data_IF_892495607843
#
_entry.id   IF_892495607843
#
_cell.length_a   1.000
_cell.length_b   1.000
_cell.length_c   1.000
_cell.angle_alpha   90.00
_cell.angle_beta   90.00
_cell.angle_gamma   90.00
#
_symmetry.space_group_name_H-M   'P 1'
#
loop_
_entity.id
_entity.type
_entity.pdbx_description
1 polymer ?
#
# COMPACT_ATOMS: atom_id res chain seq x y z
N UNK A 1 9.25 9.13 -1.14
CA UNK A 1 8.81 8.49 0.41
C UNK A 1 7.94 7.47 0.18
N UNK A 2 8.62 6.17 1.25
CA UNK A 2 7.36 5.44 0.90
C UNK A 2 6.03 5.15 2.21
N UNK A 3 4.98 4.54 2.36
CA UNK A 3 4.00 4.43 2.78
C UNK A 3 4.31 3.96 4.44
N UNK A 4 4.51 2.55 4.51
CA UNK A 4 5.34 1.73 4.91
C UNK A 4 6.81 1.26 4.85
N UNK A 5 7.75 0.91 5.86
CA UNK A 5 8.83 0.19 5.90
C UNK A 5 8.91 -0.77 7.11
N UNK A 6 9.34 -1.63 6.50
CA UNK A 6 9.44 -2.87 7.63
C UNK A 6 10.88 -3.11 8.01
N UNK A 7 11.07 -3.77 9.31
CA UNK A 7 12.56 -3.77 9.65
C UNK A 7 12.70 -5.02 8.62
N UNK A 8 14.44 -4.88 8.50
CA UNK A 8 15.02 -6.53 7.97
C UNK A 8 14.63 -7.38 8.70
N UNK A 9 14.79 -7.69 9.64
CA UNK A 9 15.40 -9.02 10.49
C UNK A 9 13.73 -9.61 11.66
N UNK A 10 12.65 -8.66 11.12
CA UNK A 10 11.60 -9.36 12.32
C UNK A 10 10.22 -9.32 11.48
N UNK A 11 10.06 -9.68 10.29
CA UNK A 11 9.02 -9.67 9.73
C UNK A 11 8.94 -11.53 9.37
N UNK A 12 7.91 -12.41 10.72
CA UNK A 12 7.59 -13.74 9.98
C UNK A 12 6.30 -12.90 8.54
N UNK A 13 6.74 -13.78 7.61
CA UNK A 13 5.74 -14.15 6.35
C UNK A 13 4.31 -14.26 6.62
N UNK A 14 3.39 -13.96 6.28
CA UNK A 14 2.28 -14.99 5.84
C UNK A 14 1.96 -15.08 4.49
N UNK A 15 1.59 -16.90 4.42
CA UNK A 15 1.13 -16.97 3.24
C UNK A 15 0.20 -16.19 2.91
N UNK A 16 -0.02 -15.79 1.21
CA UNK A 16 -0.50 -14.63 1.07
C UNK A 16 -2.04 -15.23 0.35
N UNK A 17 -1.53 -16.82 -0.16
CA UNK A 17 -3.18 -18.03 0.04
C UNK A 17 -4.00 -17.52 -0.79
N UNK A 18 -3.37 -17.95 -1.73
CA UNK A 18 -5.00 -18.61 -3.14
C UNK A 18 -4.93 -17.34 -4.20
N UNK A 19 -6.08 -17.13 -5.36
CA UNK A 19 -5.96 -15.89 -5.83
C UNK A 19 -7.43 -15.49 -4.70
N UNK A 20 -6.38 -14.53 -4.17
CA UNK A 20 -6.94 -13.45 -3.08
C UNK A 20 -6.13 -12.65 -2.89
N UNK A 21 -7.13 -11.10 -2.73
CA UNK A 21 -6.69 -9.48 -3.02
C UNK A 21 -6.32 -9.46 -1.53
N UNK A 22 -5.36 -9.15 -0.73
CA UNK A 22 -4.91 -8.91 0.19
C UNK A 22 -4.26 -7.66 0.43
N UNK A 23 -4.30 -7.00 1.42
CA UNK A 23 -4.16 -5.30 1.46
C UNK A 23 -4.95 -4.34 3.13
N UNK A 24 -4.56 -3.02 3.10
CA UNK A 24 -5.22 -2.60 3.71
C UNK A 24 -5.30 -1.02 3.94
N UNK A 25 -6.34 -0.45 4.65
CA UNK A 25 -7.17 1.16 4.09
C UNK A 25 -6.52 1.85 5.34
N UNK A 26 -6.28 3.23 4.88
CA UNK A 26 -5.33 4.24 5.35
C UNK A 26 -6.35 5.40 4.95
N UNK A 27 -6.06 6.50 6.08
CA UNK A 27 -6.33 7.44 5.81
C UNK A 27 -4.77 8.95 5.61
N UNK A 28 -5.38 10.01 4.96
CA UNK A 28 -4.00 10.85 4.77
C UNK A 28 -4.37 12.07 5.76
N UNK A 29 -3.04 12.95 5.92
CA UNK A 29 -2.87 13.64 6.57
C UNK A 29 -2.77 14.86 6.12
N UNK A 30 -2.39 14.96 4.83
CA UNK A 30 -1.92 15.68 3.78
C UNK A 30 -2.50 15.24 2.62
N UNK A 31 -1.90 16.03 1.69
CA UNK A 31 -2.05 15.96 -0.18
C UNK A 31 -1.13 15.07 -0.51
N UNK A 32 -0.95 14.02 -0.89
CA UNK A 32 -0.42 13.26 -1.68
C UNK A 32 -0.08 13.07 -3.27
N UNK A 33 1.16 13.20 -3.71
CA UNK A 33 1.19 12.64 -5.13
C UNK A 33 1.42 10.89 -4.69
N UNK A 34 1.25 9.86 -5.25
CA UNK A 34 1.44 8.39 -5.32
C UNK A 34 2.21 8.69 -6.71
N UNK A 35 3.30 8.15 -6.69
CA UNK A 35 4.20 8.10 -7.54
C UNK A 35 4.83 6.46 -7.74
N UNK A 36 4.62 5.70 -7.21
CA UNK A 36 5.08 4.32 -7.14
C UNK A 36 3.89 3.26 -6.64
N UNK A 37 4.03 1.81 -7.44
CA UNK A 37 3.01 1.11 -6.17
C UNK A 37 4.56 -0.61 -6.00
N UNK A 38 4.35 -0.48 -5.10
CA UNK A 38 5.26 -1.73 -4.41
C UNK A 38 4.25 -2.80 -3.73
N UNK A 39 5.29 -3.91 -3.61
CA UNK A 39 5.16 -5.43 -3.65
C UNK A 39 6.43 -5.72 -2.28
N UNK A 40 5.82 -6.14 -0.74
CA UNK A 40 6.65 -6.98 -0.17
C UNK A 40 7.71 -7.93 -0.91
N UNK A 41 8.94 -7.83 -0.93
CA UNK A 41 10.20 -9.00 -1.53
C UNK A 41 11.49 -8.88 -0.18
N UNK A 42 11.43 -9.07 0.89
CA UNK A 42 12.68 -9.05 1.47
C UNK A 42 13.46 -9.51 1.01
N UNK A 43 14.60 -9.95 0.57
CA UNK A 43 15.52 -10.69 0.70
C UNK A 43 16.44 -10.93 2.93
N UNK A 44 16.47 -9.87 3.13
CA UNK A 44 17.45 -9.45 4.61
C UNK A 44 16.66 -10.71 5.50
N UNK A 45 15.29 -11.10 5.01
CA UNK A 45 14.74 -12.04 6.32
C UNK A 45 15.46 -13.28 7.01
N UNK A 46 16.61 -12.84 7.91
CA UNK A 46 16.89 -13.81 8.93
C UNK A 46 16.38 -14.89 9.37
N UNK A 47 15.11 -14.52 10.04
CA UNK A 47 14.64 -14.84 11.45
C UNK A 47 13.39 -15.78 11.39
N UNK A 48 13.41 -16.26 10.71
CA UNK A 48 12.13 -17.27 9.83
C UNK A 48 11.00 -16.24 9.05
N UNK A 49 10.50 -16.57 8.01
CA UNK A 49 9.80 -16.06 6.88
C UNK A 49 10.28 -16.56 5.52
N UNK A 50 9.60 -16.53 4.46
CA UNK A 50 9.63 -16.52 3.40
C UNK A 50 11.00 -15.81 2.71
N UNK A 51 11.86 -15.76 2.13
CA UNK A 51 13.04 -15.13 1.88
C UNK A 51 12.53 -14.25 0.46
N UNK A 52 12.59 -13.27 0.40
CA UNK A 52 12.61 -12.12 -0.67
C UNK A 52 13.77 -12.54 -2.14
N UNK A 53 13.88 -13.25 -2.33
CA UNK A 53 14.87 -13.69 -3.91
C UNK A 53 14.14 -12.92 -5.24
N UNK A 54 13.25 -12.81 -5.02
CA UNK A 54 12.49 -12.02 -6.32
C UNK A 54 11.10 -12.62 -6.36
N UNK A 55 10.36 -12.34 -6.84
CA UNK A 55 8.64 -12.46 -6.77
C UNK A 55 8.54 -13.64 -7.07
N UNK A 56 7.51 -14.80 -7.02
CA UNK A 56 7.47 -16.27 -7.71
C UNK A 56 6.67 -15.74 -8.37
N UNK A 57 5.55 -15.28 -8.42
CA UNK A 57 4.29 -14.70 -9.42
C UNK A 57 3.95 -13.22 -10.00
N UNK A 58 3.51 -12.57 -10.96
CA UNK A 58 3.04 -11.50 -11.08
C UNK A 58 2.07 -10.52 -9.85
N UNK A 59 2.03 -9.83 -9.38
CA UNK A 59 1.17 -9.05 -8.60
C UNK A 59 0.41 -7.80 -9.64
N UNK A 60 -0.82 -7.84 -9.87
CA UNK A 60 -1.71 -6.80 -9.89
C UNK A 60 -1.91 -6.08 -8.80
N UNK A 61 -1.52 -4.80 -8.29
CA UNK A 61 -1.65 -4.35 -7.65
C UNK A 61 -2.84 -2.89 -8.01
N UNK A 62 -3.54 -2.35 -6.45
CA UNK A 62 -4.65 -1.22 -6.70
C UNK A 62 -4.25 -0.32 -5.77
N UNK A 63 -4.79 0.38 -5.63
CA UNK A 63 -5.33 1.84 -5.08
C UNK A 63 -7.03 2.15 -4.80
N UNK A 64 -7.90 1.83 -3.93
CA UNK A 64 -8.78 2.42 -4.79
C UNK A 64 -9.73 3.80 -3.20
N UNK A 65 -10.58 4.51 -3.94
CA UNK A 65 -10.69 5.56 -2.84
C UNK A 65 -12.21 4.81 -2.45
N UNK A 66 -12.24 5.15 -1.60
CA UNK A 66 -13.24 4.61 -0.66
C UNK A 66 -13.85 5.89 0.22
N UNK A 67 -14.18 7.15 0.20
CA UNK A 67 -14.15 8.70 0.83
C UNK A 67 -16.21 8.35 0.74
N UNK A 68 -16.35 7.70 -0.14
CA UNK A 68 -17.47 7.36 -0.17
C UNK A 68 -18.63 6.08 0.12
N UNK A 69 -18.74 5.75 1.52
CA UNK A 69 -19.26 4.70 2.55
C UNK A 69 -19.88 3.65 1.31
N UNK A 70 -20.50 4.34 0.03
CA UNK A 70 -21.31 2.95 -0.67
C UNK A 70 -20.80 2.54 -1.99
N UNK A 71 -19.54 3.35 -2.44
CA UNK A 71 -18.80 3.00 -3.52
C UNK A 71 -17.43 2.61 -3.52
N UNK A 72 -16.45 2.19 -3.97
CA UNK A 72 -15.42 2.00 -4.29
C UNK A 72 -14.94 2.24 -5.50
N UNK A 73 -13.98 2.66 -6.01
CA UNK A 73 -13.28 3.86 -7.31
C UNK A 73 -11.94 3.13 -7.07
N UNK A 74 -11.48 2.39 -8.01
CA UNK A 74 -9.90 1.95 -8.58
C UNK A 74 -9.56 3.51 -9.64
N UNK A 75 -8.48 3.73 -8.27
CA UNK A 75 -8.03 5.43 -8.60
C UNK A 75 -6.31 4.88 -9.23
N UNK A 76 -5.59 3.87 -9.21
CA UNK A 76 -4.76 3.55 -9.88
C UNK A 76 -4.39 1.87 -9.64
N UNK A 77 -3.39 1.64 -10.76
CA UNK A 77 -3.51 0.21 -10.49
C UNK A 77 -1.92 -0.04 -11.24
N UNK A 78 -1.30 -1.12 -11.03
CA UNK A 78 0.02 -1.45 -11.54
C UNK A 78 0.27 -2.80 -11.81
N UNK A 79 0.83 -3.55 -12.21
CA UNK A 79 1.70 -5.13 -12.71
C UNK A 79 2.92 -5.09 -11.79
N UNK A 80 3.37 -5.84 -10.79
CA UNK A 80 4.43 -5.76 -10.64
C UNK A 80 4.76 -7.55 -11.03
N UNK A 81 5.93 -7.24 -12.20
CA UNK A 81 6.41 -8.81 -12.85
C UNK A 81 7.04 -9.83 -11.96
N UNK A 82 7.40 -11.15 -11.70
CA UNK A 82 8.28 -11.74 -11.10
C UNK A 82 9.01 -11.57 -11.66
N UNK A 83 10.17 -12.38 -10.28
CA UNK A 83 11.38 -12.13 -10.39
C UNK A 83 12.09 -11.01 -9.83
N UNK A 84 13.32 -10.02 -10.41
CA UNK A 84 13.73 -9.38 -9.35
C UNK A 84 13.82 -8.21 -10.34
N UNK A 85 12.78 -8.35 -11.56
CA UNK A 85 12.95 -7.10 -12.69
C UNK A 85 12.40 -5.38 -11.58
N UNK A 86 11.59 -5.37 -10.82
CA UNK A 86 11.12 -4.65 -10.55
C UNK A 86 12.38 -3.72 -9.36
N UNK A 87 12.62 -2.65 -9.61
CA UNK A 87 13.28 -2.16 -8.20
C UNK A 87 12.97 -2.00 -6.95
N UNK A 88 14.03 -2.72 -6.19
CA UNK A 88 14.60 -2.84 -4.68
C UNK A 88 14.62 -1.71 -4.03
N UNK A 89 13.85 -1.32 -3.34
CA UNK A 89 14.20 -0.20 -2.13
C UNK A 89 13.19 -0.80 -0.89
N UNK A 90 13.73 -0.80 0.31
CA UNK A 90 13.76 -0.60 1.45
C UNK A 90 12.88 -1.94 2.03
N UNK A 91 13.15 -2.93 1.18
CA UNK A 91 12.21 -4.15 1.73
C UNK A 91 10.73 -4.34 0.65
N UNK A 92 11.03 -3.28 -0.13
CA UNK A 92 9.75 -3.83 -0.97
C UNK A 92 10.33 -3.80 -2.45
N UNK A 93 9.61 -4.29 -3.81
CA UNK A 93 9.62 -3.94 -5.28
C UNK A 93 8.86 -3.14 -5.60
N UNK A 94 9.50 -1.78 -6.22
CA UNK A 94 8.60 -0.94 -6.79
C UNK A 94 8.20 -1.20 -8.19
N UNK A 95 7.10 -0.67 -9.47
CA UNK A 95 7.03 -0.07 -10.31
C UNK A 95 6.50 1.25 -10.39
N UNK A 96 7.06 1.89 -11.07
CA UNK A 96 6.63 3.15 -11.58
C UNK A 96 5.12 3.23 -12.02
N UNK A 97 4.39 4.39 -11.53
CA UNK A 97 2.98 4.58 -12.20
C UNK A 97 3.07 6.15 -12.55
N UNK A 98 2.02 6.60 -14.03
CA UNK A 98 1.92 8.06 -13.53
C UNK A 98 1.39 8.72 -12.31
N UNK A 99 1.91 10.06 -11.67
CA UNK A 99 1.73 10.00 -10.55
C UNK A 99 -0.15 10.30 -10.60
N UNK A 100 -0.42 10.19 -9.14
CA UNK A 100 -1.95 10.51 -8.82
C UNK A 100 -2.06 11.27 -7.86
N UNK A 101 -2.77 12.25 -7.48
CA UNK A 101 -3.19 12.85 -6.59
C UNK A 101 -4.13 12.21 -5.28
N UNK A 102 -3.70 12.04 -4.57
CA UNK A 102 -5.07 11.48 -3.44
C UNK A 102 -4.92 12.81 -2.44
N UNK A 103 -6.08 12.81 -1.97
CA UNK A 103 -6.32 14.17 -0.89
C UNK A 103 -6.15 13.77 0.71
N UNK A 104 -6.07 14.81 1.10
CA UNK A 104 -6.18 14.73 2.44
C UNK A 104 -7.57 14.30 2.86
N UNK A 105 -8.93 14.57 2.68
CA UNK A 105 -9.95 14.49 2.88
C UNK A 105 -10.30 13.01 2.41
N UNK A 106 -9.36 11.87 1.82
CA UNK A 106 -9.94 10.69 1.34
C UNK A 106 -9.68 9.67 2.50
N UNK A 107 -10.19 8.75 1.86
CA UNK A 107 -9.59 7.14 2.52
C UNK A 107 -9.75 6.24 1.66
N UNK A 108 -8.45 5.59 1.72
CA UNK A 108 -8.17 4.68 0.15
C UNK A 108 -8.03 2.92 1.00
N UNK A 109 -7.69 2.79 0.30
CA UNK A 109 -7.22 1.31 0.35
C UNK A 109 -6.35 0.73 -0.44
N UNK A 110 -5.17 0.25 -0.29
CA UNK A 110 -4.40 -0.36 -1.26
C UNK A 110 -4.34 -1.85 -1.21
N UNK A 111 -4.43 -2.95 -1.80
CA UNK A 111 -4.56 -4.37 -2.17
C UNK A 111 -3.58 -4.43 -3.82
N UNK A 112 -3.07 -6.47 -3.28
CA UNK A 112 -2.83 -6.92 -4.43
C UNK A 112 -2.90 -8.18 -4.27
N UNK A 113 -2.89 -8.63 -5.33
CA UNK A 113 -3.78 -9.80 -5.69
C UNK A 113 -2.49 -11.34 -5.70
N UNK A 114 -2.66 -12.23 -4.93
CA UNK A 114 -1.68 -13.27 -5.25
C UNK A 114 -2.26 -14.22 -6.03
N UNK A 115 -2.02 -14.75 -6.47
CA UNK A 115 -2.04 -16.02 -7.08
C UNK A 115 -1.94 -17.30 -6.96
N UNK A 116 -1.10 -17.94 -6.17
CA UNK A 116 -0.47 -18.83 -6.06
C UNK A 116 -1.61 -19.53 -4.93
N UNK A 117 -2.21 -20.66 -4.93
CA UNK A 117 -2.67 -21.53 -4.17
C UNK A 117 -1.57 -22.08 -3.22
N UNK A 118 -0.42 -22.65 -3.95
CA UNK A 118 0.43 -23.34 -3.39
C UNK A 118 1.66 -22.65 -2.62
N UNK A 119 1.86 -23.05 -1.57
CA UNK A 119 2.46 -22.16 -0.19
C UNK A 119 4.21 -22.34 -0.96
N UNK A 120 4.20 -23.09 -1.57
CA UNK A 120 6.08 -23.33 -1.99
C UNK A 120 6.20 -22.24 -3.21
N UNK A 121 4.69 -21.78 -4.05
CA UNK A 121 5.01 -21.09 -5.54
C UNK A 121 4.40 -19.56 -5.80
N UNK A 122 3.90 -19.29 -4.48
CA UNK A 122 3.22 -17.76 -4.33
C UNK A 122 4.48 -17.36 -3.28
N UNK A 123 3.99 -15.82 -3.13
CA UNK A 123 4.96 -14.55 -2.83
C UNK A 123 3.91 -14.82 -1.39
N UNK A 124 4.57 -13.94 -0.34
CA UNK A 124 4.15 -13.67 0.95
C UNK A 124 3.81 -12.14 1.37
N UNK A 125 3.33 -12.26 2.25
CA UNK A 125 3.03 -10.53 2.86
C UNK A 125 3.73 -10.95 4.45
N UNK A 126 3.31 -9.37 4.74
CA UNK A 126 3.59 -9.57 6.44
C UNK A 126 2.90 -9.40 7.04
N UNK A 127 2.82 -9.24 8.47
CA UNK A 127 1.79 -9.56 9.30
C UNK A 127 2.11 -10.28 10.82
N UNK A 128 0.84 -9.78 11.65
CA UNK A 128 1.24 -10.01 13.45
C UNK A 128 0.77 -11.61 13.81
N UNK A 129 0.56 -12.53 12.46
CA UNK A 129 0.42 -13.43 13.11
C UNK A 129 1.61 -14.19 12.96
N UNK A 130 2.01 -14.82 14.06
CA UNK A 130 3.05 -15.73 14.24
C UNK A 130 4.12 -14.56 14.49
N UNK A 131 3.61 -13.41 14.51
CA UNK A 131 5.07 -12.45 14.75
C UNK A 131 4.48 -11.70 15.99
N UNK A 132 4.02 -11.67 16.79
CA UNK A 132 3.83 -10.49 17.76
C UNK A 132 3.91 -9.51 18.35
N UNK A 133 5.99 -9.81 17.95
CA UNK A 133 6.53 -8.55 17.61
C UNK A 133 6.82 -7.85 16.31
N UNK A 134 5.66 -7.68 15.87
CA UNK A 134 6.14 -6.86 14.43
C UNK A 134 5.69 -5.72 14.37
N UNK A 135 7.20 -4.91 14.09
CA UNK A 135 7.18 -3.43 14.37
C UNK A 135 6.93 -2.84 12.65
N UNK A 136 5.38 -2.30 12.40
CA UNK A 136 5.56 -1.48 10.91
C UNK A 136 6.01 -0.10 11.22
N UNK A 137 6.58 0.50 10.83
CA UNK A 137 6.96 2.28 10.31
C UNK A 137 5.94 2.70 9.49
N UNK A 138 4.38 2.71 9.65
CA UNK A 138 3.83 4.16 9.37
C UNK A 138 4.35 5.16 9.19
N UNK A 139 4.51 5.84 7.93
CA UNK A 139 5.09 7.16 7.36
C UNK A 139 3.80 8.31 8.03
N UNK A 140 3.96 9.47 8.97
CA UNK A 140 3.56 9.95 9.59
C UNK A 140 2.09 10.70 8.80
N UNK A 141 2.39 10.99 7.32
CA UNK A 141 1.17 11.61 6.69
C UNK A 141 0.19 10.37 6.58
N UNK A 142 0.32 9.29 7.07
CA UNK A 142 -0.59 8.23 7.00
C UNK A 142 -1.54 7.64 8.03
N UNK A 143 -2.43 7.25 7.97
CA UNK A 143 -3.01 6.72 9.28
C UNK A 143 -3.27 4.98 8.36
N UNK A 144 -3.01 4.31 9.41
CA UNK A 144 -3.63 2.48 9.24
C UNK A 144 -4.98 2.73 10.19
N UNK A 145 -5.76 2.00 9.17
CA UNK A 145 -6.92 2.03 9.86
C UNK A 145 -7.15 0.60 9.79
N UNK A 146 -7.47 -0.44 8.87
CA UNK A 146 -7.56 -1.48 8.69
C UNK A 146 -7.52 -2.76 7.82
N UNK A 147 -7.21 -3.81 8.17
CA UNK A 147 -6.48 -4.72 7.50
C UNK A 147 -8.06 -4.97 6.59
N UNK A 148 -7.95 -5.38 5.11
CA UNK A 148 -8.50 -5.44 4.04
C UNK A 148 -8.22 -6.85 3.30
N UNK A 149 -9.58 -7.76 3.36
CA UNK A 149 -8.94 -9.28 2.51
C UNK A 149 -10.20 -9.43 1.71
N UNK A 150 -10.21 -10.42 0.32
CA UNK A 150 -11.46 -10.82 0.05
C UNK A 150 -10.66 -11.83 -0.75
N UNK A 151 -10.73 -13.67 -1.01
CA UNK A 151 -11.03 -14.76 -1.95
C UNK A 151 -11.26 -13.68 -3.08
N UNK A 152 -10.49 -14.00 -4.21
CA UNK A 152 -11.07 -13.54 -5.46
C UNK A 152 -10.70 -14.51 -6.42
N UNK A 153 -10.79 -14.64 -7.97
CA UNK A 153 -10.62 -15.65 -8.65
C UNK A 153 -9.28 -15.43 -9.55
N UNK A 154 -8.53 -16.32 -10.27
CA UNK A 154 -7.23 -16.00 -11.20
C UNK A 154 -7.12 -15.18 -11.74
N UNK A 155 -6.20 -13.93 -11.78
CA UNK A 155 -6.37 -12.78 -12.76
C UNK A 155 -6.75 -11.30 -12.49
N UNK A 156 -7.87 -11.77 -11.11
CA UNK A 156 -8.73 -10.90 -11.00
C UNK A 156 -8.63 -9.90 -9.83
N UNK A 157 -8.13 -8.98 -9.92
CA UNK A 157 -7.56 -7.87 -8.92
C UNK A 157 -9.15 -7.24 -8.33
N UNK A 158 -9.44 -7.63 -7.32
CA UNK A 158 -10.85 -6.50 -6.55
C UNK A 158 -10.88 -6.15 -5.87
N UNK A 159 -11.95 -4.86 -5.59
CA UNK A 159 -11.53 -4.32 -4.43
C UNK A 159 -11.78 -5.07 -2.94
N UNK A 160 -10.99 -5.02 -2.23
CA UNK A 160 -10.89 -6.07 -0.92
C UNK A 160 -12.16 -5.45 0.50
N UNK A 161 -13.19 -5.94 -0.10
CA UNK A 161 -14.17 -5.61 0.61
C UNK A 161 -14.66 -5.87 1.95
N UNK A 162 -13.75 -7.46 2.63
CA UNK A 162 -13.79 -7.70 3.37
C UNK A 162 -13.02 -6.62 4.69
N UNK A 163 -13.31 -6.20 6.11
CA UNK A 163 -12.60 -5.97 7.23
C UNK A 163 -12.10 -6.91 8.40
N UNK A 164 -10.96 -6.53 8.45
CA UNK A 164 -10.82 -7.51 9.67
C UNK A 164 -9.89 -6.80 10.82
N UNK A 165 -10.57 -6.39 11.70
CA UNK A 165 -10.22 -5.44 12.88
C UNK A 165 -9.02 -6.25 13.96
N UNK A 166 -9.75 -7.32 13.99
CA UNK A 166 -8.82 -7.89 14.93
C UNK A 166 -7.42 -8.52 14.50
N UNK A 167 -6.58 -8.34 13.76
CA UNK A 167 -5.54 -8.31 12.80
C UNK A 167 -5.09 -7.60 12.39
N UNK A 168 -3.75 -6.61 12.33
CA UNK A 168 -2.59 -6.23 12.08
C UNK A 168 -1.60 -6.98 11.09
N UNK A 169 -1.91 -6.78 9.70
CA UNK A 169 -1.20 -7.62 8.29
C UNK A 169 -1.67 -7.57 7.37
N UNK A 170 -1.55 -8.24 6.62
CA UNK A 170 -1.58 -8.66 4.61
C UNK A 170 -0.70 -6.97 4.30
N UNK A 171 0.64 -6.72 4.97
CA UNK A 171 1.56 -5.86 4.86
C UNK A 171 2.43 -6.27 3.91
N UNK A 172 1.98 -6.57 2.27
CA UNK A 172 2.63 -7.02 1.60
C UNK A 172 2.48 -6.00 0.65
N UNK A 173 1.59 -5.07 -0.05
CA UNK A 173 1.20 -3.92 -1.08
C UNK A 173 1.67 -2.72 -0.16
N UNK A 174 2.41 -2.00 -1.10
CA UNK A 174 2.49 -0.57 -0.49
C UNK A 174 2.84 0.56 -1.68
N UNK A 175 3.04 1.76 -1.37
CA UNK A 175 3.46 2.69 -2.42
C UNK A 175 4.35 3.81 -1.66
N UNK A 176 4.99 4.93 -2.65
CA UNK A 176 5.89 5.42 -2.50
C UNK A 176 5.05 6.83 -2.73
N UNK A 177 5.38 7.91 -2.59
CA UNK A 177 4.99 9.44 -2.41
C UNK A 177 5.68 10.75 -2.25
N UNK A 178 5.14 11.49 -3.04
CA UNK A 178 5.71 13.43 -2.49
C UNK A 178 4.55 13.70 -1.96
N UNK A 179 4.65 14.87 -1.04
CA UNK A 179 3.83 15.66 -0.52
C UNK A 179 3.50 16.91 -1.38
N UNK A 180 2.18 17.44 -1.58
CA UNK A 180 1.53 18.52 -2.66
C UNK A 180 1.74 19.29 -1.30
N UNK A 181 2.73 20.46 -1.57
CA UNK A 181 2.93 21.52 -0.78
C UNK A 181 0.88 22.31 -0.82
N UNK A 182 1.08 22.58 0.76
CA UNK A 182 -0.26 23.34 0.60
C UNK A 182 -0.15 24.74 0.44
N UNK A 183 -1.06 25.09 -0.27
CA UNK A 183 -0.97 26.56 -0.93
C UNK A 183 -1.13 27.02 0.25
N UNK A 184 0.77 28.39 0.54
CA UNK A 184 0.84 28.58 1.70
C UNK A 184 -0.38 29.75 2.11
N UNK A 185 -0.65 28.82 3.65
CA UNK A 185 -2.44 30.00 4.10
C UNK A 185 -1.54 31.85 3.93
N UNK A 186 -0.44 31.88 4.06
CA UNK A 186 0.05 33.63 3.80
C UNK A 186 -0.14 33.91 2.76
N UNK A 187 -0.28 33.26 1.53
CA UNK A 187 -0.61 33.64 -0.28
C UNK A 187 -2.09 33.66 -0.34
N UNK A 188 -2.56 32.87 0.73
CA UNK A 188 -4.51 32.94 0.56
C UNK A 188 -5.11 34.22 1.63
N UNK A 189 -4.24 34.41 2.19
CA UNK A 189 -4.55 35.93 3.53
C UNK A 189 -3.95 36.71 2.68
N UNK A 190 -3.11 36.73 2.00
CA UNK A 190 -2.61 38.01 1.27
C UNK A 190 -3.29 38.17 0.02
N UNK A 191 -3.80 37.64 -0.71
CA UNK A 191 -4.88 37.69 -1.74
C UNK A 191 -5.95 38.11 -1.84
N UNK A 192 -6.59 37.43 -0.60
CA UNK A 192 -7.86 37.58 0.37
C UNK A 192 -7.67 39.14 0.23
N UNK A 193 -6.96 40.04 1.14
CA UNK A 193 -6.58 41.44 1.39
C UNK A 193 -6.77 42.19 0.16
N UNK A 194 -6.08 41.83 -0.55
CA UNK A 194 -5.32 42.67 -1.90
C UNK A 194 -7.36 42.69 -2.33
N UNK A 195 -8.10 41.75 -3.00
CA UNK A 195 -8.97 41.93 -3.23
C UNK A 195 -10.42 43.01 -2.05
N UNK A 196 -10.50 42.73 -0.87
CA UNK A 196 -10.95 43.43 -0.01
C UNK A 196 -10.76 45.08 -0.08
N UNK A 197 -9.11 45.23 -0.42
CA UNK A 197 -8.78 46.91 -0.61
C UNK A 197 -8.65 47.49 -1.94
N UNK A 198 -9.46 46.46 -2.61
CA UNK A 198 -9.68 46.83 -4.89
C UNK A 198 -11.27 46.66 -4.44
N UNK A 199 -11.80 46.59 -3.85
CA UNK A 199 -13.58 47.02 -3.59
C UNK A 199 -13.87 48.18 -2.91
#
# INVERSE_FOLDING_TARGET
MPAITVPAHQSWSLYGGGPVVNGWQFSLQSDIQLTRLGLYDNPAITDGGFLGDGLLEPHPIGVWDISNPYYSFLVVTAVISFGTSAAYDGGFRYVDIDPVLLSASGRYVIGALYEASEVLLGDWNVGEINNPSLQITVNPLIQYEVRRVVPSLPGSLIFPENIDPSFVGDFGPNFTFTVVPEPSTVALFLSGISLLLAS
#
